data_IF_624455835847
#
_entry.id   IF_624455835847
#
_cell.length_a   1.000
_cell.length_b   1.000
_cell.length_c   1.000
_cell.angle_alpha   90.00
_cell.angle_beta   90.00
_cell.angle_gamma   90.00
#
_symmetry.space_group_name_H-M   'P 1'
#
loop_
_entity.id
_entity.type
_entity.pdbx_description
1 polymer ?
#
# COMPACT_ATOMS: atom_id res chain seq x y z
N UNK A 1 7.48 31.17 5.05
CA UNK A 1 7.57 29.99 3.84
C UNK A 1 7.12 28.83 4.04
N UNK A 2 7.92 27.76 3.38
CA UNK A 2 7.11 25.98 3.26
C UNK A 2 8.40 25.35 3.31
N UNK A 3 9.10 24.49 4.26
CA UNK A 3 10.06 23.55 3.84
C UNK A 3 9.53 22.25 3.61
N UNK A 4 10.68 21.77 3.16
CA UNK A 4 10.44 19.95 2.94
C UNK A 4 11.58 19.28 3.02
N UNK A 5 11.38 18.30 3.94
CA UNK A 5 12.27 17.36 4.29
C UNK A 5 12.53 16.11 3.66
N UNK A 6 13.45 15.46 3.16
CA UNK A 6 13.28 14.16 2.75
C UNK A 6 14.72 13.00 2.91
N UNK A 7 14.05 12.00 3.00
CA UNK A 7 15.27 10.77 3.99
C UNK A 7 14.93 9.84 3.21
N UNK A 8 16.25 9.17 2.31
CA UNK A 8 16.29 7.98 2.03
C UNK A 8 16.33 7.01 2.97
N UNK A 9 15.58 5.63 2.25
CA UNK A 9 15.53 4.29 3.00
C UNK A 9 15.68 3.23 2.13
N UNK A 10 17.38 2.83 2.70
CA UNK A 10 17.83 1.79 2.14
C UNK A 10 17.10 0.10 2.56
N UNK A 11 16.97 -0.63 3.56
CA UNK A 11 15.67 -1.13 4.10
C UNK A 11 14.60 -0.77 4.48
N UNK A 12 13.71 -1.14 3.91
CA UNK A 12 11.93 -0.93 4.60
C UNK A 12 11.63 -1.51 5.57
N UNK A 13 12.17 -2.57 6.49
CA UNK A 13 12.00 -3.17 7.59
C UNK A 13 13.03 -2.51 8.55
N UNK A 14 14.15 -1.50 8.10
CA UNK A 14 15.01 -0.89 9.10
C UNK A 14 14.95 0.67 8.82
N UNK A 15 13.17 1.12 8.94
CA UNK A 15 13.33 2.48 8.47
C UNK A 15 13.65 3.70 9.30
N UNK A 16 12.92 4.80 9.12
CA UNK A 16 13.44 5.77 10.20
C UNK A 16 12.96 5.94 11.55
N UNK A 17 13.22 6.75 12.22
CA UNK A 17 11.97 7.35 13.70
C UNK A 17 11.18 7.69 12.92
N UNK A 18 10.34 7.51 13.90
CA UNK A 18 8.93 7.81 14.12
C UNK A 18 8.65 9.84 14.31
N UNK A 19 8.54 10.40 13.19
CA UNK A 19 8.01 11.86 13.52
C UNK A 19 6.89 12.07 14.64
N UNK A 20 5.82 11.14 15.03
CA UNK A 20 5.02 10.82 15.52
C UNK A 20 4.92 12.10 16.94
N UNK A 21 5.94 11.78 17.47
CA UNK A 21 6.19 12.43 19.00
C UNK A 21 6.16 13.91 18.68
N UNK A 22 6.49 14.50 17.59
CA UNK A 22 6.89 15.95 17.23
C UNK A 22 5.29 16.58 16.51
N UNK A 23 4.73 15.41 15.62
CA UNK A 23 3.55 15.70 14.80
C UNK A 23 3.01 14.65 15.28
N UNK A 24 1.85 14.78 15.93
CA UNK A 24 1.18 13.67 16.18
C UNK A 24 0.30 12.94 14.95
N UNK A 25 -0.34 13.96 14.29
CA UNK A 25 -1.11 13.05 12.66
C UNK A 25 0.34 12.36 12.08
N UNK A 26 1.23 12.46 11.92
CA UNK A 26 2.42 11.80 11.54
C UNK A 26 1.96 10.26 11.87
N UNK A 27 1.89 9.68 12.88
CA UNK A 27 1.62 8.25 13.36
C UNK A 27 0.86 7.60 12.03
N UNK A 28 -0.57 8.82 11.48
CA UNK A 28 -0.87 7.99 10.88
C UNK A 28 -0.84 7.67 9.52
N UNK A 29 0.07 8.86 9.01
CA UNK A 29 0.94 9.33 7.92
C UNK A 29 2.03 7.69 7.54
N UNK A 30 2.30 7.30 9.05
CA UNK A 30 3.48 6.00 8.83
C UNK A 30 3.07 5.23 8.87
N UNK A 31 2.07 4.92 8.74
CA UNK A 31 0.37 3.60 9.13
C UNK A 31 0.21 3.51 7.24
N UNK A 32 0.02 4.73 6.52
CA UNK A 32 -0.08 4.17 5.28
C UNK A 32 0.82 4.19 4.30
N UNK A 33 1.87 4.62 4.80
CA UNK A 33 3.43 4.71 4.20
C UNK A 33 3.46 2.81 4.13
N UNK A 34 3.49 2.23 5.85
CA UNK A 34 3.94 1.36 5.97
C UNK A 34 2.58 -0.06 4.94
N UNK A 35 1.83 0.70 5.50
CA UNK A 35 0.26 -0.57 4.61
C UNK A 35 0.71 -0.02 3.13
N UNK A 36 1.03 0.71 2.56
CA UNK A 36 1.12 0.74 1.23
C UNK A 36 2.62 0.31 0.29
N UNK A 37 3.26 0.99 0.85
CA UNK A 37 4.99 1.22 1.06
C UNK A 37 5.90 -0.07 1.39
N UNK A 38 5.41 -0.65 2.51
CA UNK A 38 5.70 -1.51 3.37
C UNK A 38 7.18 -1.02 4.60
N UNK A 39 7.18 0.31 4.62
CA UNK A 39 8.53 0.90 5.10
C UNK A 39 8.06 1.06 7.01
N UNK A 40 8.91 0.77 7.70
CA UNK A 40 8.27 0.46 9.35
C UNK A 40 9.11 1.75 9.80
N UNK A 41 8.85 2.50 11.02
CA UNK A 41 8.76 3.68 11.63
C UNK A 41 9.50 3.10 12.72
N UNK A 42 10.13 3.15 13.04
CA UNK A 42 11.20 3.00 14.56
C UNK A 42 10.22 3.76 15.40
N UNK A 43 9.73 3.44 16.67
CA UNK A 43 8.93 4.15 17.83
C UNK A 43 7.76 3.88 17.29
N UNK A 44 6.66 4.14 16.77
CA UNK A 44 5.50 3.49 15.75
C UNK A 44 5.21 3.01 16.38
N UNK A 45 4.08 2.43 17.63
CA UNK A 45 3.52 1.72 18.42
C UNK A 45 2.16 1.23 17.94
N UNK A 46 1.64 2.05 16.54
CA UNK A 46 -0.09 1.80 16.31
C UNK A 46 0.06 1.18 14.81
N UNK A 47 1.30 0.72 14.56
CA UNK A 47 1.19 0.07 12.83
C UNK A 47 0.40 -1.09 13.13
N UNK A 48 -0.64 -0.35 11.97
CA UNK A 48 -1.40 -1.87 11.62
C UNK A 48 -1.75 -1.49 10.56
N UNK A 49 -2.76 -2.73 9.20
CA UNK A 49 -3.09 -2.07 8.32
C UNK A 49 -4.02 -1.13 8.79
N UNK A 50 -4.23 -0.24 7.31
CA UNK A 50 -5.62 0.90 7.12
C UNK A 50 -6.17 1.00 6.05
N UNK A 51 -6.00 0.21 4.94
CA UNK A 51 -6.47 0.64 4.03
C UNK A 51 -6.83 -0.89 3.14
N UNK A 52 -5.73 -1.36 3.00
CA UNK A 52 -5.39 -3.35 3.08
C UNK A 52 -6.21 -4.28 3.87
N UNK A 53 -7.11 -4.79 3.20
CA UNK A 53 -7.40 -6.30 4.24
C UNK A 53 -6.50 -6.66 4.91
N UNK A 54 -6.68 -7.32 6.16
CA UNK A 54 -5.82 -7.78 6.97
C UNK A 54 -5.24 -9.05 6.56
N UNK A 55 -5.99 -9.99 6.05
CA UNK A 55 -5.08 -10.33 5.05
C UNK A 55 -4.51 -10.14 3.91
N UNK A 56 -3.99 -9.41 3.41
CA UNK A 56 -3.79 -8.82 2.21
C UNK A 56 -2.41 -9.63 2.53
N UNK A 57 -1.41 -9.54 1.41
CA UNK A 57 0.02 -10.29 1.19
C UNK A 57 0.68 -8.90 0.67
N UNK A 58 1.93 -8.61 0.88
CA UNK A 58 2.61 -7.35 -0.01
C UNK A 58 2.04 -5.86 0.26
N UNK A 59 2.53 -5.22 -0.65
CA UNK A 59 2.67 -3.84 -0.75
C UNK A 59 2.46 -2.57 -2.03
N UNK A 60 0.80 -2.50 -2.38
CA UNK A 60 0.93 -2.08 -4.08
C UNK A 60 1.59 -0.83 -4.47
N UNK A 61 1.73 -0.38 -4.05
CA UNK A 61 2.90 0.96 -4.45
C UNK A 61 3.83 0.54 -4.65
N UNK A 62 4.57 -0.26 -3.91
CA UNK A 62 6.00 -0.57 -4.30
C UNK A 62 6.08 -1.22 -6.06
N UNK A 63 6.98 -0.97 -6.86
CA UNK A 63 7.71 -1.04 -7.99
C UNK A 63 7.41 -2.97 -8.57
N UNK A 64 8.04 -3.29 -7.74
CA UNK A 64 8.21 -4.95 -7.60
C UNK A 64 6.39 -5.37 -7.21
N UNK A 65 5.62 -4.75 -6.94
CA UNK A 65 4.24 -5.52 -6.78
C UNK A 65 3.74 -5.53 -8.06
N UNK A 66 2.98 -7.12 -8.59
CA UNK A 66 2.55 -7.23 -9.53
C UNK A 66 1.30 -5.99 -9.90
N UNK A 67 1.44 -5.79 -11.23
CA UNK A 67 0.33 -5.21 -11.39
C UNK A 67 -0.91 -6.00 -12.15
N UNK A 68 -1.71 -6.50 -11.42
CA UNK A 68 -2.93 -6.92 -12.10
C UNK A 68 -3.56 -5.93 -12.59
N UNK A 69 -3.63 -6.39 -13.88
CA UNK A 69 -4.39 -5.87 -15.25
C UNK A 69 -6.05 -6.84 -15.26
N UNK A 70 -6.82 -6.18 -14.95
CA UNK A 70 -7.80 -6.66 -15.02
C UNK A 70 -9.33 -6.36 -16.68
N UNK A 71 -9.17 -6.23 -17.40
CA UNK A 71 -9.59 -5.25 -18.18
C UNK A 71 -11.14 -5.13 -17.67
N UNK A 72 -11.25 -4.00 -17.86
CA UNK A 72 -12.58 -3.22 -17.27
C UNK A 72 -13.65 -3.58 -17.97
N UNK A 73 -14.85 -4.04 -17.42
CA UNK A 73 -15.97 -4.49 -18.67
C UNK A 73 -17.33 -3.76 -18.40
N UNK A 74 -17.38 -2.98 -20.13
CA UNK A 74 -17.77 -2.45 -20.81
C UNK A 74 -19.37 -2.69 -21.24
N UNK A 75 -19.95 -2.18 -21.96
CA UNK A 75 -20.81 -2.82 -22.78
C UNK A 75 -20.98 -3.51 -23.63
N UNK A 76 -19.56 -3.00 -24.59
CA UNK A 76 -19.64 -3.15 -26.37
C UNK A 76 -18.22 -4.68 -25.51
N UNK A 77 -17.63 -5.05 -24.76
CA UNK A 77 -16.33 -5.94 -24.84
C UNK A 77 -16.63 -7.06 -23.90
N UNK A 78 -17.79 -6.90 -23.28
CA UNK A 78 -18.81 -8.18 -22.41
C UNK A 78 -18.57 -9.44 -22.46
N UNK A 79 -18.83 -9.79 -23.52
CA UNK A 79 -18.81 -11.29 -23.48
C UNK A 79 -17.27 -11.75 -24.10
N UNK A 80 -16.50 -11.28 -24.49
CA UNK A 80 -14.96 -11.35 -24.49
C UNK A 80 -14.27 -11.36 -22.95
N UNK A 81 -14.93 -10.53 -22.19
CA UNK A 81 -14.17 -10.56 -20.85
C UNK A 81 -14.60 -11.58 -20.35
N UNK A 82 -16.16 -11.70 -20.52
CA UNK A 82 -16.77 -12.81 -19.35
C UNK A 82 -15.97 -13.93 -19.82
N UNK A 83 -16.11 -14.01 -20.63
CA UNK A 83 -15.29 -15.93 -21.31
C UNK A 83 -13.80 -16.33 -20.87
N UNK A 84 -13.32 -14.99 -20.11
CA UNK A 84 -11.67 -15.06 -19.51
C UNK A 84 -12.04 -15.35 -18.26
N UNK A 85 -12.96 -14.56 -17.40
CA UNK A 85 -13.07 -15.20 -15.98
C UNK A 85 -13.26 -16.49 -15.53
N UNK A 86 -12.34 -16.65 -14.16
CA UNK A 86 -12.38 -18.11 -13.96
C UNK A 86 -13.75 -18.29 -13.14
N UNK A 87 -14.85 -18.83 -13.77
CA UNK A 87 -15.86 -19.09 -13.29
C UNK A 87 -15.62 -20.91 -12.40
N UNK A 88 -16.23 -20.95 -10.79
CA UNK A 88 -16.42 -21.76 -10.47
C UNK A 88 -17.31 -23.15 -11.36
N UNK A 89 -16.51 -23.92 -11.52
CA UNK A 89 -16.99 -24.83 -12.47
C UNK A 89 -17.37 -26.15 -11.19
N UNK A 90 -18.85 -26.19 -11.35
CA UNK A 90 -19.56 -26.81 -10.62
C UNK A 90 -18.56 -28.43 -10.40
#
# INVERSE_FOLDING_TARGET
>A
HRLRLRVWVEDPEDGPETVGDVWPVAAWLEMEVWDLMGVRFKGNHSLRRLFLPEDWQGHPLRKDYPLGYEEVQFSFNWEEIDAKKPYAKE
#
